data_IF_733589477131
#
_entry.id   IF_733589477131
#
_cell.length_a   1.000
_cell.length_b   1.000
_cell.length_c   1.000
_cell.angle_alpha   90.00
_cell.angle_beta   90.00
_cell.angle_gamma   90.00
#
_symmetry.space_group_name_H-M   'P 1'
#
loop_
_entity.id
_entity.type
_entity.pdbx_description
1 polymer ?
#
# COMPACT_ATOMS: atom_id res chain seq x y z
N UNK A 1 -13.07 59.83 19.84
CA UNK A 1 -14.09 58.97 18.76
C UNK A 1 -13.94 57.29 18.87
N UNK A 2 -12.76 56.93 18.99
CA UNK A 2 -12.59 55.10 18.87
C UNK A 2 -13.26 54.72 19.98
N UNK A 3 -13.11 54.91 21.52
CA UNK A 3 -14.21 54.88 22.73
C UNK A 3 -15.46 54.01 22.51
N UNK A 4 -15.90 55.06 21.92
CA UNK A 4 -17.52 55.36 21.54
C UNK A 4 -17.79 54.45 20.93
N UNK A 5 -16.98 54.17 19.53
CA UNK A 5 -17.83 53.15 18.47
C UNK A 5 -17.26 51.89 19.50
N UNK A 6 -16.42 51.56 20.02
CA UNK A 6 -16.41 49.86 20.49
C UNK A 6 -16.91 49.35 21.58
N UNK A 7 -17.67 50.61 22.13
CA UNK A 7 -18.51 50.31 23.04
C UNK A 7 -20.48 49.63 22.56
N UNK A 8 -20.17 50.84 21.49
CA UNK A 8 -21.51 50.55 20.48
C UNK A 8 -21.64 49.46 19.70
N UNK A 9 -20.51 49.04 19.13
CA UNK A 9 -20.42 47.57 18.58
C UNK A 9 -20.81 46.46 19.55
N UNK A 10 -20.61 46.57 20.89
CA UNK A 10 -20.33 45.15 22.14
C UNK A 10 -21.57 45.27 22.37
N UNK A 11 -22.77 46.20 22.28
CA UNK A 11 -23.65 46.40 22.86
C UNK A 11 -24.78 45.56 21.38
N UNK A 12 -24.20 46.02 20.14
CA UNK A 12 -24.89 45.60 19.35
C UNK A 12 -24.72 44.02 18.97
N UNK A 13 -23.87 43.59 19.18
CA UNK A 13 -23.33 42.44 18.90
C UNK A 13 -23.88 41.58 20.60
N UNK A 14 -24.36 42.26 21.52
CA UNK A 14 -25.44 41.13 22.40
C UNK A 14 -26.65 41.30 21.93
N UNK A 15 -27.12 41.74 21.69
CA UNK A 15 -28.46 43.00 21.13
C UNK A 15 -28.49 41.96 19.99
N UNK A 16 -27.83 41.87 18.98
CA UNK A 16 -28.31 40.75 17.88
C UNK A 16 -27.35 39.52 17.98
N UNK A 17 -27.53 38.87 18.91
CA UNK A 17 -25.91 38.03 19.57
C UNK A 17 -26.17 36.64 18.27
N UNK A 18 -27.83 36.20 18.43
CA UNK A 18 -28.00 35.12 17.79
C UNK A 18 -27.48 35.13 16.17
N UNK A 19 -27.87 36.37 15.73
CA UNK A 19 -27.29 36.84 14.49
C UNK A 19 -25.72 36.21 14.14
N UNK A 20 -25.36 37.42 14.50
CA UNK A 20 -24.02 36.79 14.91
C UNK A 20 -22.89 36.27 15.18
N UNK A 21 -23.60 34.92 15.98
CA UNK A 21 -23.20 34.16 16.61
C UNK A 21 -23.74 32.57 14.85
N UNK A 22 -24.34 32.96 14.64
CA UNK A 22 -24.92 32.38 13.41
C UNK A 22 -23.85 32.66 12.15
N UNK A 23 -23.75 33.58 11.74
CA UNK A 23 -22.54 34.47 10.98
C UNK A 23 -20.94 33.96 11.11
N UNK A 24 -20.95 34.05 12.83
CA UNK A 24 -19.84 33.66 12.93
C UNK A 24 -19.32 32.09 13.03
N UNK A 25 -20.56 31.08 13.30
CA UNK A 25 -20.79 29.45 12.65
C UNK A 25 -20.23 29.72 11.58
N UNK A 26 -21.13 30.05 10.78
CA UNK A 26 -20.98 30.07 8.95
C UNK A 26 -19.29 30.35 8.69
N UNK A 27 -18.96 31.15 9.24
CA UNK A 27 -17.39 31.27 8.79
C UNK A 27 -16.56 30.58 9.39
N UNK A 28 -16.55 30.13 10.64
CA UNK A 28 -16.07 29.11 11.33
C UNK A 28 -15.96 27.81 10.38
N UNK A 29 -17.33 27.58 9.87
CA UNK A 29 -17.45 26.18 9.25
C UNK A 29 -16.99 26.48 7.91
N UNK A 30 -17.21 27.67 7.06
CA UNK A 30 -16.17 27.42 6.06
C UNK A 30 -15.02 27.42 6.31
N UNK A 31 -14.37 28.07 6.61
CA UNK A 31 -12.57 28.05 7.19
C UNK A 31 -12.19 26.43 7.73
N UNK A 32 -13.16 25.72 8.52
CA UNK A 32 -13.03 24.44 8.65
C UNK A 32 -12.79 23.12 7.86
N UNK A 33 -13.99 23.59 7.18
CA UNK A 33 -13.87 22.90 5.53
C UNK A 33 -12.45 23.09 4.64
N UNK A 34 -12.26 24.48 4.21
CA UNK A 34 -10.70 24.28 3.50
C UNK A 34 -9.26 24.41 4.68
N UNK A 35 -9.87 24.34 6.06
CA UNK A 35 -8.28 24.07 6.82
C UNK A 35 -8.13 22.58 6.62
N UNK A 36 -9.27 21.66 6.87
CA UNK A 36 -9.59 20.37 6.95
C UNK A 36 -8.76 19.41 5.80
N UNK A 37 -9.12 20.10 4.43
CA UNK A 37 -8.69 19.81 3.27
C UNK A 37 -7.46 19.54 3.02
N UNK A 38 -7.29 20.84 2.82
CA UNK A 38 -5.62 21.20 2.18
C UNK A 38 -4.55 20.30 3.54
N UNK A 39 -4.86 20.65 4.82
CA UNK A 39 -4.63 19.70 5.93
C UNK A 39 -4.36 18.14 5.59
N UNK A 40 -5.34 17.59 4.98
CA UNK A 40 -5.37 16.28 4.81
C UNK A 40 -4.77 15.76 3.20
N UNK A 41 -4.73 16.92 2.52
CA UNK A 41 -4.03 16.66 1.26
C UNK A 41 -3.02 16.51 1.62
N UNK A 42 -1.96 16.95 2.23
CA UNK A 42 -0.67 17.43 2.75
C UNK A 42 0.06 16.34 3.45
N UNK A 43 -0.79 15.57 4.21
CA UNK A 43 -0.56 14.78 5.28
C UNK A 43 -0.78 13.29 4.87
N UNK A 44 -1.53 13.25 3.54
CA UNK A 44 -1.41 12.31 2.56
C UNK A 44 -0.43 12.21 1.29
N UNK A 45 -0.11 13.46 1.51
CA UNK A 45 1.38 14.01 0.45
C UNK A 45 2.45 13.41 0.94
N UNK A 46 2.77 13.90 2.02
CA UNK A 46 3.96 13.75 2.78
C UNK A 46 4.47 12.22 3.44
N UNK A 47 2.96 11.68 4.07
CA UNK A 47 2.87 10.64 4.08
C UNK A 47 3.39 9.26 2.93
N UNK A 48 2.66 9.75 1.92
CA UNK A 48 3.27 9.06 0.70
C UNK A 48 4.76 8.97 -0.01
N UNK A 49 5.09 9.84 0.18
CA UNK A 49 6.50 10.64 -0.09
C UNK A 49 7.54 9.65 1.32
N UNK A 50 6.80 9.62 2.32
CA UNK A 50 7.94 8.91 3.08
C UNK A 50 7.74 8.03 3.38
N UNK A 51 6.63 7.10 2.76
CA UNK A 51 6.82 5.52 2.66
C UNK A 51 7.16 5.18 1.58
N UNK A 52 7.39 6.02 0.23
CA UNK A 52 8.07 5.76 -0.40
C UNK A 52 9.73 4.98 -0.35
N UNK A 53 9.96 6.24 0.71
CA UNK A 53 11.00 7.03 0.63
C UNK A 53 11.85 5.43 1.61
N UNK A 54 10.90 5.11 2.41
CA UNK A 54 11.45 4.51 3.74
C UNK A 54 11.40 2.63 3.34
N UNK A 55 10.16 2.55 2.02
CA UNK A 55 10.36 1.04 1.26
C UNK A 55 11.39 1.45 0.07
N UNK A 56 12.17 2.27 -0.51
CA UNK A 56 12.42 2.16 -1.32
C UNK A 56 11.66 2.07 -2.71
N UNK A 57 10.76 2.80 -2.81
CA UNK A 57 9.67 2.71 -3.95
C UNK A 57 10.51 2.41 -5.32
N UNK A 58 10.34 1.72 -6.35
CA UNK A 58 10.72 1.86 -7.72
C UNK A 58 10.44 3.00 -8.71
N UNK A 59 11.25 2.78 -9.52
CA UNK A 59 10.52 4.04 -10.23
C UNK A 59 9.74 3.35 -11.87
N UNK A 60 10.19 1.73 -11.70
CA UNK A 60 8.81 1.40 -12.63
C UNK A 60 8.93 -0.10 -12.83
N UNK A 61 8.32 -0.81 -13.20
CA UNK A 61 8.44 -2.33 -13.25
C UNK A 61 7.80 -2.45 -14.72
N UNK A 62 8.11 -3.75 -15.40
CA UNK A 62 7.73 -4.20 -16.42
C UNK A 62 7.79 -6.24 -16.11
N UNK A 63 6.76 -6.24 -16.92
CA UNK A 63 6.80 -8.07 -17.01
C UNK A 63 7.32 -9.11 -18.63
N UNK A 64 7.91 -10.11 -18.08
CA UNK A 64 8.64 -10.55 -19.74
C UNK A 64 8.05 -12.33 -19.27
N UNK A 65 8.02 -12.26 -20.77
CA UNK A 65 7.10 -14.10 -21.14
C UNK A 65 8.15 -14.93 -20.17
N UNK A 66 9.41 -14.91 -20.29
CA UNK A 66 10.39 -15.66 -19.71
C UNK A 66 11.44 -14.99 -18.80
N UNK A 67 11.88 -15.67 -17.34
CA UNK A 67 12.63 -14.93 -16.44
C UNK A 67 13.99 -14.84 -17.90
N UNK A 68 14.45 -13.25 -17.47
CA UNK A 68 15.79 -12.54 -17.95
C UNK A 68 16.74 -13.43 -17.49
N UNK A 69 18.25 -14.09 -18.29
CA UNK A 69 19.26 -14.22 -18.67
C UNK A 69 20.13 -13.70 -17.41
N UNK A 70 20.94 -13.98 -16.49
CA UNK A 70 22.26 -13.68 -15.78
C UNK A 70 23.05 -12.62 -16.76
N UNK A 71 22.94 -12.97 -17.62
CA UNK A 71 23.54 -12.18 -18.49
C UNK A 71 22.86 -10.59 -19.33
N UNK A 72 21.37 -10.93 -19.71
CA UNK A 72 20.87 -9.65 -19.41
C UNK A 72 20.54 -8.76 -17.92
N UNK A 73 20.56 -9.08 -17.12
CA UNK A 73 20.61 -8.93 -15.97
C UNK A 73 21.84 -8.01 -15.58
N UNK A 74 22.99 -8.60 -15.85
CA UNK A 74 24.38 -8.22 -15.65
C UNK A 74 24.42 -6.75 -16.53
N UNK A 75 23.71 -6.63 -18.13
CA UNK A 75 24.01 -5.93 -19.11
C UNK A 75 22.74 -4.29 -18.89
N UNK A 76 21.97 -4.74 -18.04
CA UNK A 76 21.05 -3.79 -17.33
C UNK A 76 21.77 -2.95 -16.25
N UNK A 77 22.24 -3.99 -15.01
CA UNK A 77 23.60 -3.34 -14.20
C UNK A 77 23.91 -2.63 -14.54
N UNK A 78 24.44 -2.85 -15.56
CA UNK A 78 25.71 -1.77 -16.43
C UNK A 78 25.32 -0.82 -16.82
N UNK A 79 24.25 -0.05 -17.13
CA UNK A 79 23.36 1.00 -17.07
C UNK A 79 22.87 2.02 -15.72
N UNK A 80 23.61 1.82 -14.68
CA UNK A 80 23.51 2.28 -13.79
C UNK A 80 21.47 2.16 -13.42
N UNK A 81 21.47 0.85 -13.24
CA UNK A 81 20.19 0.36 -12.78
C UNK A 81 19.82 -0.58 -11.75
N UNK A 82 19.49 -0.60 -10.96
CA UNK A 82 19.30 -1.40 -9.86
C UNK A 82 17.89 -2.32 -10.22
N UNK A 83 17.99 -3.58 -10.28
CA UNK A 83 16.79 -4.60 -10.70
C UNK A 83 16.45 -5.17 -9.92
N UNK A 84 15.30 -5.68 -9.57
CA UNK A 84 14.95 -7.02 -8.58
C UNK A 84 14.08 -7.30 -9.15
N UNK A 85 14.00 -8.65 -8.71
CA UNK A 85 12.76 -9.98 -9.22
C UNK A 85 11.77 -9.64 -8.16
N UNK A 86 10.55 -9.36 -8.64
CA UNK A 86 9.35 -9.32 -8.14
C UNK A 86 8.23 -10.30 -8.65
N UNK A 87 7.93 -11.45 -8.79
CA UNK A 87 7.64 -12.37 -9.76
C UNK A 87 6.64 -12.87 -8.38
N UNK A 88 5.42 -13.21 -9.01
CA UNK A 88 4.18 -13.64 -8.16
C UNK A 88 3.13 -14.27 -8.91
N UNK A 89 2.14 -14.96 -8.36
CA UNK A 89 1.65 -16.18 -8.38
C UNK A 89 0.07 -15.51 -7.79
N UNK A 90 -1.05 -15.51 -8.36
CA UNK A 90 -2.25 -15.27 -8.38
C UNK A 90 -3.20 -16.31 -7.44
N UNK A 91 -3.49 -17.05 -6.70
CA UNK A 91 -4.51 -18.01 -5.97
C UNK A 91 -5.99 -17.45 -5.54
N UNK A 92 -6.77 -18.66 -6.00
CA UNK A 92 -8.03 -18.07 -5.26
C UNK A 92 -8.40 -19.05 -4.00
N UNK A 93 -8.25 -18.09 -2.95
CA UNK A 93 -8.73 -18.71 -1.27
C UNK A 93 -10.40 -19.85 -1.49
N UNK A 94 -10.12 -20.46 -0.72
CA UNK A 94 -11.39 -21.27 -0.32
C UNK A 94 -12.43 -20.98 0.76
N UNK A 95 -12.48 -19.50 0.88
CA UNK A 95 -13.29 -18.73 1.09
C UNK A 95 -14.62 -18.09 0.71
N UNK A 96 -15.84 -17.50 1.43
CA UNK A 96 -17.07 -17.72 0.80
C UNK A 96 -17.11 -16.34 -0.17
N UNK A 97 -15.99 -15.53 -0.81
CA UNK A 97 -16.11 -14.62 -1.14
C UNK A 97 -14.84 -14.74 -2.66
N UNK A 98 -14.74 -16.44 -2.47
CA UNK A 98 -13.91 -16.88 -3.65
C UNK A 98 -12.49 -15.53 -3.81
N UNK A 99 -11.93 -15.23 -3.02
CA UNK A 99 -10.86 -13.94 -2.83
C UNK A 99 -9.51 -14.41 -3.14
N UNK A 100 -8.95 -13.20 -4.59
CA UNK A 100 -7.37 -13.94 -4.55
C UNK A 100 -6.52 -13.24 -3.68
N UNK A 101 -5.37 -13.93 -3.91
CA UNK A 101 -4.11 -13.22 -3.03
C UNK A 101 -2.84 -13.54 -4.31
N UNK A 102 -2.92 -12.45 -4.36
CA UNK A 102 -1.09 -12.42 -4.91
C UNK A 102 -0.01 -12.40 -4.24
N UNK A 103 0.57 -14.07 -4.54
CA UNK A 103 1.89 -14.16 -3.63
C UNK A 103 3.08 -13.99 -3.60
N UNK A 104 3.77 -13.11 -3.17
CA UNK A 104 5.53 -12.61 -3.30
C UNK A 104 6.26 -13.16 -2.71
N UNK A 105 7.71 -13.78 -3.14
CA UNK A 105 8.82 -13.76 -1.91
C UNK A 105 9.08 -12.18 -1.49
N UNK A 106 9.55 -12.28 0.21
CA UNK A 106 9.47 -11.26 0.72
C UNK A 106 10.66 -10.62 0.05
N UNK A 107 10.44 -9.23 -0.27
CA UNK A 107 11.16 -8.60 -0.89
C UNK A 107 12.64 -7.88 0.07
N UNK A 108 13.62 -7.71 -1.28
CA UNK A 108 14.87 -7.52 -0.06
C UNK A 108 15.55 -5.97 -0.17
N UNK A 109 15.48 -5.25 -1.38
CA UNK A 109 15.95 -3.75 -1.62
C UNK A 109 14.72 -3.32 -2.47
N UNK A 110 14.07 -3.48 -3.13
CA UNK A 110 13.36 -2.31 -4.05
C UNK A 110 11.76 -3.07 -3.56
N UNK A 111 10.60 -1.79 -2.79
CA UNK A 111 9.27 -1.65 -2.41
C UNK A 111 9.53 -3.02 -1.15
N UNK A 112 10.49 -2.85 -0.04
CA UNK A 112 10.08 -3.07 0.91
C UNK A 112 8.91 -3.07 1.80
N UNK A 113 8.68 -4.60 2.23
CA UNK A 113 7.74 -4.45 3.08
C UNK A 113 7.40 -3.37 4.55
N UNK A 114 6.41 -2.24 4.34
CA UNK A 114 6.80 -1.69 5.84
C UNK A 114 5.64 -2.66 6.45
N UNK A 115 6.23 -3.06 7.73
CA UNK A 115 5.79 -4.07 8.89
C UNK A 115 4.71 -2.82 10.05
N UNK A 116 3.10 -3.23 9.64
CA UNK A 116 2.74 -2.21 10.94
C UNK A 116 2.09 -3.17 11.96
N UNK A 117 2.12 -4.28 12.01
CA UNK A 117 2.01 -5.30 13.05
C UNK A 117 2.95 -6.44 12.61
N UNK A 118 3.67 -7.20 13.86
CA UNK A 118 4.02 -8.38 13.61
C UNK A 118 5.79 -8.04 13.04
N UNK A 119 6.15 -9.10 12.28
CA UNK A 119 7.25 -8.96 11.64
C UNK A 119 7.35 -9.99 10.41
N UNK A 120 8.99 -9.41 9.73
CA UNK A 120 8.84 -10.63 8.36
C UNK A 120 8.89 -11.99 8.76
N UNK A 121 8.56 -13.26 7.76
CA UNK A 121 8.70 -14.23 8.10
C UNK A 121 10.09 -14.97 8.73
N UNK A 122 9.89 -15.76 9.79
CA UNK A 122 10.70 -15.89 10.93
C UNK A 122 11.67 -17.27 10.00
N UNK A 123 10.65 -18.24 9.80
CA UNK A 123 10.72 -19.30 8.88
C UNK A 123 9.71 -20.03 7.79
N UNK A 124 9.60 -20.99 7.49
CA UNK A 124 8.75 -21.29 6.77
C UNK A 124 7.42 -21.58 6.96
N UNK A 125 5.99 -21.71 6.66
CA UNK A 125 5.18 -21.83 6.79
C UNK A 125 4.72 -20.75 7.97
N UNK A 126 5.47 -19.39 7.67
CA UNK A 126 5.12 -18.06 8.33
C UNK A 126 4.26 -17.01 6.78
N UNK A 127 4.07 -15.87 7.30
CA UNK A 127 3.17 -14.97 6.06
C UNK A 127 3.20 -13.88 6.66
N UNK A 128 3.35 -12.91 5.73
CA UNK A 128 3.31 -11.45 6.13
C UNK A 128 1.76 -11.59 4.90
N UNK A 129 0.66 -11.11 5.47
CA UNK A 129 -0.72 -9.98 4.75
C UNK A 129 -0.77 -8.93 4.67
N UNK A 130 -1.04 -8.52 3.31
CA UNK A 130 -1.66 -6.93 3.34
C UNK A 130 -2.57 -6.25 4.47
N UNK A 131 -2.37 -5.27 4.88
CA UNK A 131 -3.20 -4.77 5.81
C UNK A 131 -4.65 -4.58 5.58
N UNK A 132 -5.03 -3.47 4.40
CA UNK A 132 -6.81 -3.77 4.29
C UNK A 132 -6.76 -5.15 3.87
N UNK A 133 -6.53 -6.10 3.35
CA UNK A 133 -6.84 -7.20 3.24
C UNK A 133 -7.48 -8.07 4.76
N UNK A 134 -6.18 -7.58 5.37
CA UNK A 134 -6.81 -8.44 6.61
C UNK A 134 -7.50 -7.63 7.39
N UNK A 135 -7.66 -6.43 7.46
CA UNK A 135 -8.93 -5.71 8.05
C UNK A 135 -10.23 -5.68 7.47
N UNK A 136 -10.62 -6.55 6.60
CA UNK A 136 -11.68 -6.56 5.76
C UNK A 136 -12.02 -8.26 5.96
N UNK A 137 -11.16 -9.09 5.75
CA UNK A 137 -11.13 -10.38 6.58
C UNK A 137 -10.99 -10.59 7.77
N UNK A 138 -10.64 -10.07 8.75
CA UNK A 138 -10.73 -9.70 10.39
C UNK A 138 -9.65 -10.88 10.65
N UNK A 139 -8.55 -10.67 9.64
CA UNK A 139 -7.05 -11.33 10.14
C UNK A 139 -5.92 -10.61 11.08
N UNK A 140 -5.36 -11.13 11.93
CA UNK A 140 -4.26 -10.99 12.91
C UNK A 140 -3.15 -11.72 13.01
N UNK A 141 -2.36 -11.08 13.11
CA UNK A 141 -1.00 -11.82 14.03
C UNK A 141 -1.44 -12.71 14.93
N UNK A 142 -0.67 -13.73 14.23
CA UNK A 142 -0.78 -15.32 15.06
C UNK A 142 -2.05 -15.78 14.50
N UNK A 143 -2.76 -15.81 13.27
CA UNK A 143 -4.26 -15.89 12.90
C UNK A 143 -3.30 -17.42 12.05
N UNK A 144 -4.38 -18.40 11.68
CA UNK A 144 -4.06 -18.79 11.05
C UNK A 144 -4.66 -18.66 9.63
N UNK A 145 -3.72 -19.06 8.37
CA UNK A 145 -4.37 -18.56 6.91
C UNK A 145 -3.72 -19.82 6.19
N UNK A 146 -5.06 -20.41 5.10
CA UNK A 146 -5.21 -20.85 4.51
C UNK A 146 -5.09 -20.44 2.72
N UNK A 147 -4.09 -21.51 2.26
CA UNK A 147 -3.67 -20.76 0.77
C UNK A 147 -4.08 -22.09 0.08
N UNK A 148 -4.57 -22.37 -0.74
CA UNK A 148 -4.64 -23.61 -1.41
C UNK A 148 -4.43 -25.34 -1.07
N UNK A 149 -5.26 -25.40 0.65
CA UNK A 149 -5.18 -25.88 1.58
C UNK A 149 -3.84 -26.17 2.33
N UNK A 150 -2.94 -25.28 2.11
CA UNK A 150 -2.07 -25.07 2.90
C UNK A 150 -2.13 -24.05 4.11
N UNK A 151 -2.24 -24.39 5.40
CA UNK A 151 -1.84 -23.51 6.10
C UNK A 151 -0.74 -22.88 6.70
N UNK A 152 -0.83 -21.89 6.95
CA UNK A 152 0.13 -20.70 7.26
C UNK A 152 -0.27 -19.84 8.74
N UNK A 153 0.89 -19.72 9.17
CA UNK A 153 0.42 -18.33 10.08
C UNK A 153 0.83 -16.84 10.15
N UNK A 154 0.13 -16.36 10.17
CA UNK A 154 0.12 -15.02 9.84
C UNK A 154 0.95 -14.34 11.30
N UNK A 155 2.64 -14.38 10.68
CA UNK A 155 3.77 -13.94 11.25
C UNK A 155 3.63 -11.87 11.50
N UNK A 156 3.18 -11.40 10.01
CA UNK A 156 3.19 -9.87 10.00
C UNK A 156 1.71 -9.61 9.31
N UNK A 157 1.32 -8.30 9.54
CA UNK A 157 1.03 -7.80 8.37
C UNK A 157 1.07 -6.41 8.00
N UNK A 158 1.43 -6.07 6.73
CA UNK A 158 2.37 -5.06 6.33
C UNK A 158 1.75 -4.02 4.89
N UNK A 159 2.53 -3.29 4.27
CA UNK A 159 2.34 -2.54 3.24
C UNK A 159 3.35 -2.96 2.40
N UNK A 160 3.16 -2.18 0.87
CA UNK A 160 4.35 -2.22 0.24
C UNK A 160 3.65 -0.80 -0.62
N UNK A 161 4.64 0.37 -1.24
CA UNK A 161 4.31 1.22 -1.71
C UNK A 161 4.11 1.33 -3.02
N UNK A 162 4.46 0.17 -3.87
CA UNK A 162 3.87 -0.20 -5.38
C UNK A 162 2.39 -0.96 -5.55
N UNK A 163 1.56 -0.96 -4.06
CA UNK A 163 0.53 -1.41 -3.69
C UNK A 163 -0.87 -0.62 -3.02
N UNK A 164 -0.39 0.71 -3.23
CA UNK A 164 -0.76 2.06 -2.85
C UNK A 164 -2.23 1.87 -2.96
N UNK A 165 -2.76 1.58 -4.08
CA UNK A 165 -4.19 1.34 -4.15
C UNK A 165 -3.80 -0.11 -4.61
N UNK A 166 -4.39 -1.46 -3.73
CA UNK A 166 -4.09 -2.86 -4.59
C UNK A 166 -5.15 -3.04 -5.49
N UNK A 167 -4.97 -2.95 -6.53
CA UNK A 167 -5.50 -3.55 -7.94
C UNK A 167 -4.92 -4.59 -8.24
N UNK A 168 -6.16 -5.43 -8.51
CA UNK A 168 -5.47 -7.10 -9.20
C UNK A 168 -4.77 -6.99 -10.65
N UNK A 169 -5.60 -6.27 -11.79
CA UNK A 169 -5.12 -5.80 -12.58
C UNK A 169 -4.88 -3.79 -12.91
N UNK A 170 -4.08 -3.64 -13.77
CA UNK A 170 -4.38 -1.91 -14.20
C UNK A 170 -5.21 -1.63 -14.67
N UNK A 171 -5.86 -2.45 -15.30
CA UNK A 171 -7.10 -1.92 -15.63
C UNK A 171 -8.25 -2.12 -15.18
N UNK A 172 -8.36 -2.92 -13.96
CA UNK A 172 -9.19 -2.66 -13.43
C UNK A 172 -9.72 -1.31 -12.50
N UNK A 173 -10.92 -0.78 -12.44
CA UNK A 173 -11.87 0.21 -12.27
C UNK A 173 -11.65 0.85 -10.75
N UNK A 174 -11.46 -0.57 -9.83
CA UNK A 174 -11.82 0.03 -7.94
C UNK A 174 -10.75 -0.67 -7.61
N UNK A 175 -9.98 -0.59 -6.75
CA UNK A 175 -9.21 -1.65 -5.64
C UNK A 175 -10.30 -2.26 -4.75
N UNK A 176 -10.13 -3.55 -4.45
CA UNK A 176 -11.28 -3.99 -3.85
C UNK A 176 -10.61 -5.14 -3.04
N UNK A 177 -10.36 -5.06 -1.89
CA UNK A 177 -9.54 -5.45 -0.38
C UNK A 177 -10.15 -6.74 -0.24
N UNK A 178 -11.57 -6.33 -0.48
CA UNK A 178 -12.67 -8.27 0.02
C UNK A 178 -12.38 -8.79 -1.10
N UNK A 179 -11.98 -8.46 -2.18
CA UNK A 179 -11.67 -9.79 -3.23
C UNK A 179 -10.16 -9.86 -3.91
N UNK A 180 -9.13 -9.08 -3.48
CA UNK A 180 -8.09 -9.46 -3.36
C UNK A 180 -7.32 -8.76 -2.88
N UNK A 181 -6.12 -9.20 -2.66
CA UNK A 181 -4.86 -8.89 -1.25
C UNK A 181 -3.45 -9.68 -1.48
N UNK A 182 -2.33 -8.92 -0.77
CA UNK A 182 -0.81 -9.69 -1.61
C UNK A 182 -0.71 -10.56 -0.19
N UNK A 183 0.19 -11.42 -0.14
CA UNK A 183 0.81 -12.21 0.98
C UNK A 183 2.22 -12.70 0.37
N UNK A 184 3.22 -11.90 1.41
CA UNK A 184 4.56 -12.41 1.57
C UNK A 184 5.34 -13.60 1.87
N UNK A 185 5.61 -14.29 1.69
CA UNK A 185 6.35 -15.49 2.26
C UNK A 185 8.27 -15.98 1.61
N UNK A 186 8.09 -16.77 2.78
CA UNK A 186 9.77 -16.99 2.35
C UNK A 186 10.19 -17.52 0.91
N UNK A 187 11.02 -17.53 0.85
CA UNK A 187 11.45 -18.28 -0.85
C UNK A 187 11.17 -19.59 -1.02
N UNK A 188 11.49 -20.35 -0.15
CA UNK A 188 11.02 -21.91 -0.08
C UNK A 188 9.84 -22.41 0.14
N UNK A 189 8.55 -21.65 0.68
CA UNK A 189 7.20 -21.44 0.82
C UNK A 189 6.63 -21.27 -0.90
N UNK A 190 7.50 -20.35 -1.45
CA UNK A 190 6.90 -19.55 -2.78
C UNK A 190 7.47 -20.66 -3.76
N UNK A 191 8.52 -20.95 -3.91
CA UNK A 191 9.15 -22.14 -4.30
C UNK A 191 8.23 -23.80 -4.35
N UNK A 192 7.35 -23.84 -3.30
CA UNK A 192 6.48 -25.16 -3.11
C UNK A 192 5.20 -24.36 -4.01
N UNK A 193 4.67 -23.35 -3.63
CA UNK A 193 3.32 -22.88 -4.37
C UNK A 193 4.01 -22.71 -5.67
N UNK A 194 4.76 -22.89 -6.30
CA UNK A 194 5.16 -22.71 -7.77
C UNK A 194 5.19 -23.90 -8.41
N UNK A 195 5.88 -24.84 -8.00
CA UNK A 195 5.70 -26.55 -8.04
C UNK A 195 4.64 -27.15 -7.84
N UNK A 196 3.46 -26.83 -6.89
CA UNK A 196 2.92 -27.16 -6.77
C UNK A 196 1.38 -27.10 -8.33
N UNK A 197 1.35 -25.92 -9.12
CA UNK A 197 0.58 -26.01 -10.21
C UNK A 197 -0.68 -25.71 -9.53
N UNK A 198 -0.96 -24.82 -8.88
CA UNK A 198 -2.23 -24.76 -8.45
C UNK A 198 -2.59 -23.39 -8.57
N UNK A 199 -2.19 -22.86 -9.20
CA UNK A 199 -2.26 -20.77 -9.19
C UNK A 199 -3.05 -21.15 -10.84
N UNK A 200 -3.78 -19.92 -10.37
CA UNK A 200 -4.67 -19.40 -11.40
C UNK A 200 -4.53 -19.86 -12.70
N UNK A 201 -2.67 -18.83 -12.79
CA UNK A 201 -2.36 -18.16 -13.77
C UNK A 201 -0.75 -18.93 -13.78
N UNK A 202 -0.01 -18.81 -15.01
CA UNK A 202 1.39 -19.12 -14.93
C UNK A 202 2.06 -18.10 -14.01
N UNK A 203 3.09 -18.32 -13.28
CA UNK A 203 3.91 -17.26 -12.57
C UNK A 203 3.98 -15.82 -13.93
N UNK A 204 4.06 -14.93 -13.18
CA UNK A 204 4.11 -13.58 -14.17
C UNK A 204 5.62 -13.33 -13.90
N UNK A 205 6.54 -12.77 -14.78
CA UNK A 205 7.63 -12.29 -14.26
C UNK A 205 7.49 -10.93 -14.63
N UNK A 206 7.56 -10.68 -13.49
CA UNK A 206 7.65 -9.31 -13.08
C UNK A 206 9.00 -8.46 -12.45
N UNK A 207 9.54 -7.74 -13.04
CA UNK A 207 10.57 -7.04 -12.58
C UNK A 207 10.59 -5.60 -12.19
N UNK A 208 11.30 -5.43 -10.86
CA UNK A 208 10.98 -3.99 -10.29
C UNK A 208 12.31 -3.08 -10.60
N UNK A 209 12.68 -2.09 -11.29
CA UNK A 209 13.53 -0.81 -11.20
C UNK A 209 13.30 0.00 -10.66
N UNK A 210 15.18 0.70 -10.72
CA UNK A 210 15.37 1.86 -9.82
C UNK A 210 16.22 2.60 -10.69
N UNK A 211 15.94 3.37 -11.49
CA UNK A 211 17.05 4.08 -11.91
C UNK A 211 18.51 5.11 -11.22
N UNK A 212 19.63 4.96 -12.17
CA UNK A 212 20.51 5.48 -10.88
C UNK A 212 20.77 6.83 -11.33
N UNK A 213 21.85 7.45 -11.19
CA UNK A 213 22.24 8.96 -11.44
C UNK A 213 22.41 9.08 -13.15
N UNK A 214 22.62 8.18 -13.81
CA UNK A 214 23.10 8.03 -15.22
C UNK A 214 21.56 8.65 -15.83
N UNK A 215 20.43 9.09 -15.36
CA UNK A 215 19.63 8.62 -16.36
C UNK A 215 18.63 9.99 -15.88
N UNK A 216 18.99 10.88 -14.93
CA UNK A 216 18.29 11.78 -15.14
C UNK A 216 19.02 12.99 -16.16
N UNK A 217 18.96 12.80 -17.13
CA UNK A 217 19.55 14.10 -18.51
C UNK A 217 18.65 13.68 -20.03
#
# INVERSE_FOLDING_TARGET
MQRVLRKRVLRDLKANFLRYLALGLMVVMGMFIVVSIVGSAETLTNGTKKLAEETNLEDGEFSVFVPLTKAEIEEIKKMDIALEEQFYLDYIRDDEDKSTVRIFKVRKNINQIKYIEGNAPSAEGEIVVEKRYSEEHSIKVGDSFDIAGVNYKVSGIGCVSDYDGPYKNISDTSCNSKYFGLVFMTENDYEAFRKSGKSQKSEEFAYAYKLGSATDK
#
